data_IF_066437505593
#
_entry.id   IF_066437505593
#
_cell.length_a   1.000
_cell.length_b   1.000
_cell.length_c   1.000
_cell.angle_alpha   90.00
_cell.angle_beta   90.00
_cell.angle_gamma   90.00
#
_symmetry.space_group_name_H-M   'P 1'
#
loop_
_entity.id
_entity.type
_entity.pdbx_description
1 polymer ?
#
# COMPACT_ATOMS: atom_id res chain seq x y z
N UNK A 1 -8.62 -19.02 -12.59
CA UNK A 1 -7.92 -18.53 -13.95
C UNK A 1 -7.00 -17.21 -13.00
N UNK A 2 -5.59 -17.02 -13.49
CA UNK A 2 -5.14 -16.16 -13.38
C UNK A 2 -5.48 -14.60 -13.41
N UNK A 3 -5.16 -13.49 -12.88
CA UNK A 3 -5.52 -12.33 -13.11
C UNK A 3 -5.00 -11.58 -14.99
N UNK A 4 -5.60 -11.25 -15.99
CA UNK A 4 -5.35 -10.88 -17.21
C UNK A 4 -5.32 -9.56 -17.20
N UNK A 5 -6.43 -8.75 -16.59
CA UNK A 5 -6.04 -7.57 -16.55
C UNK A 5 -6.24 -6.84 -15.09
N UNK A 6 -5.40 -5.70 -14.63
CA UNK A 6 -5.44 -5.80 -13.10
C UNK A 6 -5.76 -3.73 -13.29
N UNK A 7 -6.47 -3.30 -12.48
CA UNK A 7 -6.61 -1.83 -12.49
C UNK A 7 -5.64 -1.36 -10.80
N UNK A 8 -5.16 -0.17 -10.91
CA UNK A 8 -4.04 0.66 -9.79
C UNK A 8 -5.02 1.92 -9.79
N UNK A 9 -4.77 1.89 -8.34
CA UNK A 9 -5.51 3.00 -8.21
C UNK A 9 -4.14 3.46 -7.22
N UNK A 10 -3.85 4.63 -7.43
CA UNK A 10 -2.50 5.48 -6.78
C UNK A 10 -3.22 6.49 -5.72
N UNK A 11 -2.80 6.58 -4.51
CA UNK A 11 -3.00 7.44 -3.60
C UNK A 11 -1.79 7.96 -2.39
N UNK A 12 -1.78 9.21 -2.84
CA UNK A 12 -0.07 9.85 -1.79
C UNK A 12 -1.18 10.41 -1.10
N UNK A 13 -1.68 10.21 0.14
CA UNK A 13 -2.72 10.93 1.26
C UNK A 13 -2.14 11.87 1.64
N UNK A 14 -3.29 13.56 1.76
CA UNK A 14 -2.61 14.13 2.66
C UNK A 14 -2.27 14.05 4.17
N UNK A 15 -1.10 14.37 4.73
CA UNK A 15 -0.93 13.24 6.06
C UNK A 15 -2.20 13.91 7.42
N UNK A 16 -2.57 15.41 7.24
CA UNK A 16 -3.58 15.30 8.29
C UNK A 16 -4.97 14.83 7.74
N UNK A 17 -5.10 14.35 6.69
CA UNK A 17 -6.67 13.94 6.50
C UNK A 17 -6.28 11.95 6.06
N UNK A 18 -4.97 11.40 6.37
CA UNK A 18 -5.04 9.87 5.79
C UNK A 18 -6.27 9.11 5.85
N UNK A 19 -7.08 9.06 7.87
CA UNK A 19 -7.74 8.46 7.50
C UNK A 19 -9.09 8.63 6.64
N UNK A 20 -9.44 9.71 6.34
CA UNK A 20 -10.73 9.92 5.75
C UNK A 20 -9.99 9.52 4.25
N UNK A 21 -9.11 9.90 3.40
CA UNK A 21 -8.80 9.40 1.91
C UNK A 21 -8.40 8.33 1.97
N UNK A 22 -7.95 7.07 3.18
CA UNK A 22 -7.84 5.86 2.84
C UNK A 22 -9.42 5.29 3.19
N UNK A 23 -10.11 5.67 3.95
CA UNK A 23 -11.69 5.01 4.24
C UNK A 23 -12.21 5.46 2.70
N UNK A 24 -12.09 6.86 1.96
CA UNK A 24 -12.79 6.90 0.54
C UNK A 24 -12.04 6.47 -0.78
N UNK A 25 -11.04 5.53 -0.48
CA UNK A 25 -10.34 4.24 -1.53
C UNK A 25 -11.40 2.99 -1.03
N UNK A 26 -12.00 2.99 -0.20
CA UNK A 26 -13.28 2.10 -0.10
C UNK A 26 -14.60 2.31 -1.35
N UNK A 27 -14.99 3.87 -1.91
CA UNK A 27 -15.47 4.27 -2.54
C UNK A 27 -15.23 4.30 -3.82
N UNK A 28 -14.24 4.46 -4.01
CA UNK A 28 -12.85 4.25 -5.28
C UNK A 28 -13.33 2.91 -5.91
N UNK A 29 -13.23 1.86 -4.81
CA UNK A 29 -13.07 0.57 -4.94
C UNK A 29 -14.41 -0.03 -5.62
N UNK A 30 -15.78 0.82 -4.96
CA UNK A 30 -17.03 0.17 -5.67
C UNK A 30 -17.20 1.26 -6.76
N UNK A 31 -16.80 2.59 -7.05
CA UNK A 31 -17.07 2.70 -8.74
C UNK A 31 -16.23 2.23 -9.61
N UNK A 32 -14.84 1.77 -9.57
CA UNK A 32 -14.11 0.71 -10.12
C UNK A 32 -15.18 -0.51 -10.43
N UNK A 33 -15.59 -1.31 -9.69
CA UNK A 33 -16.68 -2.28 -10.01
C UNK A 33 -17.57 -1.79 -11.04
N UNK A 34 -18.49 -0.49 -10.12
CA UNK A 34 -19.65 -0.15 -11.10
C UNK A 34 -19.00 -0.14 -12.58
N UNK A 35 -17.72 1.29 -12.93
CA UNK A 35 -17.31 1.35 -14.06
C UNK A 35 -17.40 -0.14 -15.38
N UNK A 36 -16.55 -0.99 -14.36
CA UNK A 36 -15.68 -1.56 -15.35
C UNK A 36 -15.71 -3.00 -15.24
N UNK A 37 -16.20 -3.33 -13.83
CA UNK A 37 -17.10 -4.85 -13.79
C UNK A 37 -16.08 -5.93 -13.33
N UNK A 38 -14.89 -5.05 -12.67
CA UNK A 38 -13.76 -6.59 -12.27
C UNK A 38 -13.43 -5.59 -10.80
N UNK A 39 -12.83 -6.69 -9.14
CA UNK A 39 -12.42 -6.80 -8.24
C UNK A 39 -11.29 -6.63 -8.42
N UNK A 40 -10.44 -7.11 -9.44
CA UNK A 40 -9.01 -7.51 -9.65
C UNK A 40 -8.25 -5.81 -9.27
N UNK A 41 -8.42 -5.16 -8.50
CA UNK A 41 -7.77 -3.84 -8.14
C UNK A 41 -6.39 -4.22 -7.06
N UNK A 42 -5.79 -3.05 -7.04
CA UNK A 42 -4.18 -2.73 -6.27
C UNK A 42 -4.07 -1.13 -5.80
N UNK A 43 -4.31 -1.52 -4.71
CA UNK A 43 -4.06 0.14 -4.06
C UNK A 43 -2.68 0.42 -3.93
N UNK A 44 -1.96 1.49 -3.57
CA UNK A 44 -0.69 2.05 -3.80
C UNK A 44 -0.39 3.31 -3.69
N UNK A 45 0.13 3.14 -2.57
CA UNK A 45 1.31 4.94 -2.43
C UNK A 45 1.61 4.97 -0.98
N UNK A 46 2.22 6.50 -0.65
CA UNK A 46 2.38 7.19 0.13
C UNK A 46 0.73 7.51 1.04
N UNK A 47 0.02 6.10 2.08
CA UNK A 47 -1.00 6.21 2.65
C UNK A 47 -0.96 7.42 3.68
N UNK A 48 0.20 8.16 3.74
CA UNK A 48 0.26 8.43 5.59
C UNK A 48 -0.16 7.33 6.59
N UNK A 49 -0.11 6.22 6.51
CA UNK A 49 -0.94 5.06 6.98
C UNK A 49 -0.64 4.91 8.08
N UNK A 50 0.49 5.47 9.11
CA UNK A 50 0.85 4.95 10.64
C UNK A 50 0.79 6.35 11.19
N UNK A 51 1.63 5.63 12.49
CA UNK A 51 2.04 6.84 13.53
C UNK A 51 1.17 7.80 13.90
N UNK A 52 1.60 9.09 14.02
CA UNK A 52 0.51 10.04 14.06
C UNK A 52 -0.24 10.71 13.41
N UNK A 53 -0.90 9.97 12.18
CA UNK A 53 -1.36 10.40 11.04
C UNK A 53 -2.73 9.13 11.43
N UNK A 54 -2.16 7.83 11.46
CA UNK A 54 -3.24 6.78 11.16
C UNK A 54 -2.83 6.28 12.72
N UNK A 55 -3.52 6.33 13.57
CA UNK A 55 -3.55 5.55 14.84
C UNK A 55 -4.64 4.34 15.15
N UNK A 56 -3.63 3.39 15.94
CA UNK A 56 -4.30 2.00 16.34
C UNK A 56 -6.09 2.05 16.34
N UNK A 57 -6.27 3.02 16.81
CA UNK A 57 -8.10 3.02 17.14
C UNK A 57 -8.70 3.80 16.52
N UNK A 58 -7.88 4.41 14.77
CA UNK A 58 -8.63 4.75 13.88
C UNK A 58 -8.46 3.97 12.64
N UNK A 59 -8.47 2.64 12.68
CA UNK A 59 -8.30 1.95 11.90
C UNK A 59 -10.02 1.07 11.43
N UNK A 60 -10.22 0.69 13.10
CA UNK A 60 -11.69 0.39 12.91
C UNK A 60 -12.97 1.13 11.99
N UNK A 61 -12.46 2.02 12.04
CA UNK A 61 -13.34 3.20 11.18
C UNK A 61 -12.68 3.08 9.63
N UNK A 62 -11.55 2.77 9.05
CA UNK A 62 -11.42 2.96 7.66
C UNK A 62 -12.19 1.42 6.84
N UNK A 63 -13.04 1.95 6.41
CA UNK A 63 -13.52 0.65 5.49
C UNK A 63 -12.73 0.04 4.60
N UNK A 64 -11.41 0.54 3.66
CA UNK A 64 -10.53 -0.23 3.34
C UNK A 64 -9.71 -1.38 4.16
N UNK A 65 -9.83 -0.66 5.41
CA UNK A 65 -8.84 -1.49 6.15
C UNK A 65 -10.03 -2.97 6.74
N UNK A 66 -11.08 -2.07 7.56
CA UNK A 66 -12.26 -2.91 7.94
C UNK A 66 -12.82 -4.39 7.82
N UNK A 67 -12.46 -4.11 6.33
CA UNK A 67 -13.08 -5.29 5.37
C UNK A 67 -12.22 -6.58 5.02
N UNK A 68 -12.69 -7.24 5.11
CA UNK A 68 -12.17 -8.75 4.54
C UNK A 68 -11.80 -8.72 3.06
N UNK A 69 -12.96 -7.47 2.35
CA UNK A 69 -12.41 -7.94 1.33
C UNK A 69 -10.66 -7.66 0.50
N UNK A 70 -10.25 -6.78 1.60
CA UNK A 70 -8.71 -5.82 1.40
C UNK A 70 -8.09 -6.73 1.94
N UNK A 71 -6.86 -6.88 1.45
CA UNK A 71 -5.83 -8.03 1.61
C UNK A 71 -4.69 -6.62 1.87
N UNK A 72 -3.94 -6.04 3.32
CA UNK A 72 -3.32 -5.67 2.86
C UNK A 72 -1.50 -6.01 3.01
N UNK A 73 -0.67 -5.66 2.45
CA UNK A 73 0.57 -6.65 1.94
C UNK A 73 1.74 -6.37 2.48
N UNK A 74 1.97 -4.92 2.36
CA UNK A 74 2.93 -3.97 3.85
C UNK A 74 2.23 -3.74 5.16
N UNK A 75 2.52 -4.62 6.15
CA UNK A 75 2.21 -4.72 7.55
C UNK A 75 2.32 -3.60 8.34
N UNK A 76 1.51 -3.32 9.11
CA UNK A 76 2.13 -2.02 10.29
C UNK A 76 2.98 -2.06 10.67
N UNK A 77 3.92 -3.46 11.07
CA UNK A 77 5.50 -3.43 11.09
C UNK A 77 6.49 -3.27 10.46
N UNK A 78 5.93 -2.86 9.30
CA UNK A 78 6.93 -2.05 8.60
C UNK A 78 7.49 -0.62 8.25
N UNK A 79 8.67 -0.48 8.14
CA UNK A 79 9.18 0.79 8.21
C UNK A 79 9.70 1.10 6.28
N UNK A 80 8.59 2.32 5.77
CA UNK A 80 8.79 2.61 4.74
C UNK A 80 9.27 3.62 4.59
N UNK A 81 10.25 4.66 5.59
CA UNK A 81 10.80 5.33 5.60
C UNK A 81 12.48 5.63 5.70
N UNK A 82 13.07 6.56 4.90
CA UNK A 82 14.29 6.64 5.32
C UNK A 82 14.78 7.52 6.14
N UNK A 83 13.93 8.25 6.71
CA UNK A 83 14.49 9.09 8.09
C UNK A 83 14.32 8.57 9.50
N UNK A 84 14.18 8.88 10.54
CA UNK A 84 14.77 8.46 11.64
C UNK A 84 13.35 7.75 12.22
N UNK A 85 12.16 7.72 11.51
CA UNK A 85 10.69 7.60 11.93
C UNK A 85 11.31 5.71 11.97
N UNK A 86 9.96 5.39 12.18
CA UNK A 86 9.39 3.60 12.22
C UNK A 86 8.44 3.82 12.12
N UNK A 87 7.55 4.04 10.87
CA UNK A 87 6.18 3.99 10.22
C UNK A 87 5.78 3.49 8.78
N UNK A 88 4.73 2.83 9.26
CA UNK A 88 3.96 2.08 7.80
C UNK A 88 3.47 3.18 6.88
N UNK A 89 4.08 4.25 6.56
CA UNK A 89 3.52 4.97 5.39
C UNK A 89 2.98 4.46 3.76
N UNK A 90 3.78 4.04 3.77
CA UNK A 90 3.58 3.69 2.00
C UNK A 90 2.80 2.26 2.30
N UNK A 91 2.18 1.64 1.20
CA UNK A 91 0.91 0.52 1.58
C UNK A 91 1.02 0.30 -0.11
N UNK A 92 0.53 -1.44 0.14
CA UNK A 92 0.06 -2.08 -0.90
C UNK A 92 -1.23 -3.13 -0.62
N UNK A 93 -2.39 -2.67 -0.97
CA UNK A 93 -3.59 -3.36 -0.81
C UNK A 93 -4.24 -3.65 -1.95
N UNK A 94 -4.73 -4.90 -2.05
CA UNK A 94 -5.04 -5.92 -2.95
C UNK A 94 -6.52 -6.54 -2.67
N UNK A 95 -7.44 -6.63 -3.65
CA UNK A 95 -8.67 -7.42 -3.82
C UNK A 95 -8.65 -7.58 -4.83
N UNK A 96 -10.13 -9.23 -5.02
CA UNK A 96 -10.02 -9.87 -6.12
C UNK A 96 -9.50 -10.88 -6.20
N UNK A 97 -10.68 -11.89 -6.17
CA UNK A 97 -9.79 -13.11 -5.96
C UNK A 97 -8.62 -13.61 -6.87
N UNK A 98 -8.30 -13.45 -8.45
CA UNK A 98 -7.59 -13.68 -9.22
C UNK A 98 -6.11 -13.04 -9.23
N UNK A 99 -6.65 -11.98 -9.01
CA UNK A 99 -5.45 -11.02 -8.66
C UNK A 99 -4.51 -11.26 -7.20
N UNK A 100 -5.41 -11.77 -5.93
CA UNK A 100 -4.55 -12.56 -5.14
C UNK A 100 -4.07 -13.77 -5.50
N UNK A 101 -4.76 -14.76 -6.33
CA UNK A 101 -3.90 -15.74 -6.71
C UNK A 101 -2.60 -15.73 -7.73
N UNK A 102 -2.75 -14.67 -8.42
CA UNK A 102 -1.50 -14.01 -9.04
C UNK A 102 -0.19 -13.56 -8.30
N UNK A 103 -0.45 -13.02 -6.92
CA UNK A 103 0.85 -12.80 -6.28
C UNK A 103 1.33 -13.64 -5.84
N UNK A 104 2.78 -13.53 -5.98
CA UNK A 104 4.30 -14.30 -5.78
C UNK A 104 4.25 -14.27 -3.70
N UNK A 105 4.20 -15.77 -3.39
CA UNK A 105 4.09 -15.47 -2.27
C UNK A 105 5.27 -14.76 -1.26
N UNK A 106 4.93 -14.36 -0.06
CA UNK A 106 5.73 -12.99 0.25
C UNK A 106 7.01 -12.12 -0.77
N UNK A 107 6.47 -12.06 -1.42
CA UNK A 107 7.09 -11.04 -2.35
C UNK A 107 6.77 -9.36 -1.84
N UNK A 108 5.84 -9.50 -1.11
CA UNK A 108 5.65 -7.92 -0.31
C UNK A 108 6.17 -7.17 0.02
N UNK A 109 7.31 -6.37 0.17
CA UNK A 109 8.31 -6.05 1.07
C UNK A 109 8.66 -4.14 1.02
N UNK A 110 9.35 -4.31 2.01
CA UNK A 110 10.15 -2.45 1.71
C UNK A 110 11.72 -2.92 0.65
N UNK A 111 11.58 -1.52 0.17
CA UNK A 111 13.03 -1.89 -1.19
C UNK A 111 13.65 -0.97 0.03
N UNK A 112 15.00 -1.24 0.92
CA UNK A 112 15.66 -0.50 1.42
C UNK A 112 16.90 -0.31 0.41
N UNK A 113 16.67 0.64 -0.13
CA UNK A 113 17.72 1.49 -1.31
C UNK A 113 19.20 1.77 -0.68
N UNK A 114 19.12 2.54 0.68
CA UNK A 114 19.87 2.86 1.23
C UNK A 114 21.06 1.43 1.58
N UNK A 115 20.21 0.07 2.30
CA UNK A 115 21.27 -0.81 2.61
C UNK A 115 21.43 -1.10 1.51
N UNK A 116 20.70 -1.65 0.43
CA UNK A 116 21.44 -1.89 -1.35
C UNK A 116 22.54 -1.63 -1.69
N UNK A 117 22.26 -0.32 -1.98
CA UNK A 117 23.35 0.15 -2.46
C UNK A 117 24.46 1.16 -1.57
N UNK A 118 24.66 0.72 -0.74
CA UNK A 118 25.49 1.10 0.88
C UNK A 118 25.80 2.41 0.82
N UNK A 119 24.40 3.21 0.82
CA UNK A 119 24.61 4.82 0.76
C UNK A 119 24.66 5.22 2.37
N UNK A 120 24.87 6.46 2.79
CA UNK A 120 25.26 7.17 4.07
C UNK A 120 23.94 7.33 3.99
N UNK A 121 23.54 8.29 5.19
CA UNK A 121 22.11 9.17 5.42
C UNK A 121 21.60 10.00 4.43
N UNK A 122 22.21 10.81 4.39
CA UNK A 122 22.69 11.98 3.92
C UNK A 122 22.48 11.68 2.00
N UNK A 123 23.16 10.68 1.39
CA UNK A 123 23.03 10.59 -0.20
C UNK A 123 21.61 9.66 0.05
N UNK A 124 20.95 8.59 1.10
CA UNK A 124 19.54 8.53 0.73
C UNK A 124 18.79 9.08 0.98
N UNK A 125 18.66 10.28 2.11
CA UNK A 125 17.54 11.24 1.89
C UNK A 125 17.71 12.39 0.71
N UNK A 126 19.30 12.26 0.19
CA UNK A 126 19.18 12.91 -1.14
C UNK A 126 18.35 12.42 -2.35
N UNK A 127 17.92 11.08 -2.11
CA UNK A 127 17.28 10.22 -3.07
C UNK A 127 15.28 10.45 -2.52
N UNK A 128 15.49 10.18 -2.06
CA UNK A 128 14.01 9.61 -1.00
C UNK A 128 14.14 10.32 0.41
N UNK A 129 12.91 10.98 0.72
CA UNK A 129 12.84 10.05 2.40
C UNK A 129 11.55 8.88 2.63
N UNK A 130 11.44 8.37 1.40
CA UNK A 130 10.27 7.16 1.49
C UNK A 130 11.59 5.87 0.59
N UNK A 131 10.96 4.78 1.39
CA UNK A 131 11.31 3.58 0.77
C UNK A 131 10.26 3.16 -0.06
N UNK A 132 10.83 2.49 -1.28
CA UNK A 132 9.43 2.12 -2.21
C UNK A 132 8.89 0.88 -1.46
N UNK A 133 7.86 0.65 -1.83
CA UNK A 133 6.72 -0.67 -1.34
C UNK A 133 7.13 -1.46 -2.90
N UNK A 134 7.13 -2.64 -2.59
CA UNK A 134 7.38 -3.64 -3.49
C UNK A 134 6.06 -5.07 -3.73
N UNK A 135 6.11 -5.40 -4.70
CA UNK A 135 5.32 -6.75 -4.48
C UNK A 135 5.15 -7.50 -6.16
N UNK A 136 5.33 -9.08 -6.08
CA UNK A 136 5.89 -9.63 -7.22
C UNK A 136 4.63 -10.37 -7.82
N UNK A 137 4.03 -10.06 -9.44
CA UNK A 137 3.06 -10.94 -9.63
C UNK A 137 3.51 -12.05 -10.48
N UNK A 138 2.89 -13.34 -10.36
CA UNK A 138 3.59 -14.52 -11.09
C UNK A 138 3.45 -14.10 -12.41
N UNK A 139 4.46 -14.67 -13.08
CA UNK A 139 4.69 -14.94 -14.30
C UNK A 139 3.64 -16.23 -15.01
N UNK A 140 2.83 -16.10 -16.11
CA UNK A 140 2.33 -16.97 -16.43
C UNK A 140 2.99 -17.58 -17.86
#
# INVERSE_FOLDING_TARGET
AAATELVLIPLHAAPHHAVAEIDALYDVYLDVIDKWGTDDILFLGDFNADCKYVREQDWPAIRLRSSEVFKWLIPDSADTTVGNSDCAYDRIVVCGSRLRKSLKHQSATVHDFQEEFGLDQTQALAISDHFPVEVTLKSH
#
